data_IF_581083392208
#
_entry.id   IF_581083392208
#
_cell.length_a   1.000
_cell.length_b   1.000
_cell.length_c   1.000
_cell.angle_alpha   90.00
_cell.angle_beta   90.00
_cell.angle_gamma   90.00
#
_symmetry.space_group_name_H-M   'P 1'
#
loop_
_entity.id
_entity.type
_entity.pdbx_description
1 polymer ?
#
# COMPACT_ATOMS: atom_id res chain seq x y z
N UNK A 1 -56.46 -4.67 2.57
CA UNK A 1 -56.19 -3.25 2.68
C UNK A 1 -55.63 -3.15 3.48
N UNK A 2 -55.64 -3.45 4.99
CA UNK A 2 -54.85 -3.06 6.27
C UNK A 2 -53.05 -4.17 6.06
N UNK A 3 -53.13 -5.45 5.90
CA UNK A 3 -52.34 -6.08 5.46
C UNK A 3 -51.26 -5.45 4.27
N UNK A 4 -51.33 -5.33 3.00
CA UNK A 4 -51.04 -4.27 2.54
C UNK A 4 -50.18 -3.06 2.55
N UNK A 5 -51.27 -2.38 3.59
CA UNK A 5 -50.37 -1.08 4.25
C UNK A 5 -49.47 -1.53 5.05
N UNK A 6 -49.55 -2.01 5.99
CA UNK A 6 -48.59 -2.82 6.53
C UNK A 6 -47.19 -3.35 6.39
N UNK A 7 -47.52 -3.93 4.72
CA UNK A 7 -46.34 -4.62 3.95
C UNK A 7 -45.35 -3.29 3.03
N UNK A 8 -46.08 -2.31 2.97
CA UNK A 8 -45.68 -0.74 2.68
C UNK A 8 -44.63 -0.27 4.01
N UNK A 9 -45.49 -0.15 4.97
CA UNK A 9 -44.63 0.47 6.06
C UNK A 9 -43.53 -0.36 6.56
N UNK A 10 -43.15 -1.75 6.48
CA UNK A 10 -42.10 -2.50 6.36
C UNK A 10 -41.34 -2.32 5.33
N UNK A 11 -41.30 -2.31 4.17
CA UNK A 11 -40.65 -1.45 3.04
C UNK A 11 -40.45 -0.46 2.94
N UNK A 12 -41.10 0.46 3.39
CA UNK A 12 -40.43 2.14 3.97
C UNK A 12 -39.76 1.68 4.85
N UNK A 13 -40.11 1.33 6.10
CA UNK A 13 -38.67 1.09 6.86
C UNK A 13 -37.04 0.69 6.77
N UNK A 14 -37.29 -0.29 5.85
CA UNK A 14 -36.30 -0.77 5.34
C UNK A 14 -35.12 -0.32 4.43
N UNK A 15 -36.16 0.36 3.56
CA UNK A 15 -35.36 1.34 3.14
C UNK A 15 -34.68 2.48 3.32
N UNK A 16 -35.46 2.97 4.41
CA UNK A 16 -35.02 4.36 5.47
C UNK A 16 -33.41 3.71 6.15
N UNK A 17 -34.01 2.37 6.52
CA UNK A 17 -32.29 1.73 7.37
C UNK A 17 -31.07 1.62 6.13
N UNK A 18 -31.51 1.16 5.55
CA UNK A 18 -31.20 0.90 4.16
C UNK A 18 -29.83 1.76 3.66
N UNK A 19 -30.86 3.12 3.65
CA UNK A 19 -30.32 4.27 2.83
C UNK A 19 -29.20 4.63 4.20
N UNK A 20 -30.09 5.01 5.81
CA UNK A 20 -29.17 5.56 6.30
C UNK A 20 -28.11 5.27 6.51
N UNK A 21 -28.13 3.24 6.57
CA UNK A 21 -26.68 3.06 6.42
C UNK A 21 -25.67 3.37 5.48
N UNK A 22 -26.14 3.38 4.31
CA UNK A 22 -25.38 3.91 3.31
C UNK A 22 -24.96 5.15 3.26
N UNK A 23 -25.71 6.34 4.34
CA UNK A 23 -25.40 7.31 3.56
C UNK A 23 -24.36 7.72 4.80
N UNK A 24 -24.11 6.83 6.17
CA UNK A 24 -23.63 6.80 7.22
C UNK A 24 -22.02 6.24 6.85
N UNK A 25 -22.05 5.15 5.81
CA UNK A 25 -21.41 4.79 5.37
C UNK A 25 -19.84 5.59 4.59
N UNK A 26 -20.58 6.44 3.85
CA UNK A 26 -20.21 7.40 2.65
C UNK A 26 -19.62 8.61 3.39
N UNK A 27 -20.03 8.80 4.24
CA UNK A 27 -19.59 10.05 5.22
C UNK A 27 -18.44 10.53 5.13
N UNK A 28 -18.01 11.33 4.55
CA UNK A 28 -16.68 11.93 5.06
C UNK A 28 -16.24 11.91 6.78
N UNK A 29 -15.38 11.12 7.22
CA UNK A 29 -14.79 10.80 8.46
C UNK A 29 -14.31 12.08 9.56
N UNK A 30 -13.79 13.18 7.85
CA UNK A 30 -12.76 14.32 8.53
C UNK A 30 -13.49 15.32 7.88
N UNK A 31 -14.53 16.11 7.66
CA UNK A 31 -14.91 17.46 6.69
C UNK A 31 -14.49 18.57 7.11
N UNK A 32 -13.83 18.43 8.45
CA UNK A 32 -12.97 19.58 8.69
C UNK A 32 -11.45 19.79 8.30
N UNK A 33 -10.64 18.19 7.71
CA UNK A 33 -9.62 18.75 7.42
C UNK A 33 -9.52 19.38 6.12
N UNK A 34 -8.74 20.13 6.38
CA UNK A 34 -8.43 21.09 5.08
C UNK A 34 -6.62 21.57 4.82
N UNK A 35 -6.11 21.20 3.96
CA UNK A 35 -4.77 21.41 3.50
C UNK A 35 -4.34 22.87 2.64
N UNK A 36 -3.98 23.73 3.90
CA UNK A 36 -3.81 25.40 3.26
C UNK A 36 -2.41 25.64 3.38
N UNK A 37 -1.50 24.65 2.82
CA UNK A 37 -0.03 24.92 2.58
C UNK A 37 0.62 25.64 1.48
N UNK A 38 1.44 26.46 2.35
CA UNK A 38 1.86 27.67 1.47
C UNK A 38 3.42 27.32 1.68
N UNK A 39 4.45 26.74 0.59
CA UNK A 39 5.78 26.40 0.78
C UNK A 39 6.61 27.54 0.57
N UNK A 40 6.88 28.72 1.16
CA UNK A 40 8.07 29.30 0.74
C UNK A 40 9.13 28.90 0.92
N UNK A 41 10.38 29.46 -0.49
CA UNK A 41 11.60 28.52 -0.66
C UNK A 41 12.31 29.48 0.50
N UNK A 42 13.29 29.00 1.27
CA UNK A 42 14.28 29.87 1.77
C UNK A 42 15.27 31.23 1.59
N UNK A 43 15.17 32.13 1.54
CA UNK A 43 15.68 32.86 1.40
C UNK A 43 17.13 32.49 0.53
N UNK A 44 17.47 31.63 1.23
CA UNK A 44 19.14 30.83 1.10
C UNK A 44 18.89 29.43 1.37
N UNK A 45 19.60 28.76 0.43
CA UNK A 45 19.70 27.47 0.45
C UNK A 45 20.50 27.13 1.58
N UNK A 46 19.78 26.31 2.40
CA UNK A 46 20.08 25.46 3.70
C UNK A 46 20.74 24.44 3.56
N UNK A 47 20.52 23.18 4.48
CA UNK A 47 21.63 21.95 4.82
C UNK A 47 19.88 21.23 4.46
N UNK A 48 20.23 20.06 3.31
CA UNK A 48 19.44 19.38 3.59
C UNK A 48 19.60 18.17 4.33
N UNK A 49 18.91 17.79 4.86
CA UNK A 49 18.40 16.17 5.68
C UNK A 49 17.67 15.39 4.94
N UNK A 50 17.68 13.97 5.27
CA UNK A 50 16.86 12.69 4.54
C UNK A 50 17.22 12.13 5.70
N UNK A 51 15.84 11.48 6.33
CA UNK A 51 16.26 9.93 6.94
C UNK A 51 14.86 9.02 6.52
N UNK A 52 15.64 7.80 6.46
CA UNK A 52 14.71 6.31 6.67
C UNK A 52 14.37 5.82 7.13
N UNK A 53 13.24 4.84 6.77
CA UNK A 53 12.67 4.32 7.81
C UNK A 53 12.02 3.04 7.01
N UNK A 54 11.18 1.63 7.59
CA UNK A 54 10.67 0.98 7.47
C UNK A 54 10.15 -0.29 8.27
N UNK A 55 9.17 -0.61 8.20
CA UNK A 55 8.11 -1.05 9.08
C UNK A 55 7.21 -2.47 8.58
N UNK A 56 7.60 -3.46 9.05
CA UNK A 56 6.72 -4.63 8.63
C UNK A 56 5.13 -4.23 8.69
N UNK A 57 4.26 -4.65 7.83
CA UNK A 57 3.25 -4.61 8.05
C UNK A 57 2.49 -5.74 7.51
N UNK A 58 3.54 -7.05 7.59
CA UNK A 58 2.52 -8.26 6.95
C UNK A 58 1.59 -8.64 8.41
N UNK A 59 0.52 -9.28 8.18
CA UNK A 59 -0.86 -10.12 8.64
C UNK A 59 -0.10 -11.09 9.58
N UNK A 60 -0.46 -11.52 10.49
CA UNK A 60 -0.52 -12.91 10.80
C UNK A 60 -1.88 -13.43 9.86
N UNK A 61 -1.68 -14.88 9.42
CA UNK A 61 -2.50 -15.41 8.59
C UNK A 61 -3.16 -16.11 9.56
N UNK A 62 -4.11 -16.45 9.92
CA UNK A 62 -5.39 -16.87 11.08
C UNK A 62 -5.81 -18.18 11.03
N UNK A 63 -6.26 -18.30 9.69
CA UNK A 63 -7.19 -19.40 9.16
C UNK A 63 -6.60 -19.36 7.56
N UNK A 64 -6.84 -20.42 7.82
CA UNK A 64 -6.48 -21.07 6.02
C UNK A 64 -7.80 -22.18 5.44
N UNK A 65 -7.19 -22.61 4.46
CA UNK A 65 -8.46 -23.80 3.90
C UNK A 65 -8.19 -23.83 2.47
N UNK A 66 -9.33 -24.98 1.94
CA UNK A 66 -8.78 -25.91 1.19
C UNK A 66 -9.24 -25.61 0.22
N UNK A 67 -8.79 -25.46 -1.23
CA UNK A 67 -9.07 -25.13 -2.49
C UNK A 67 -8.94 -26.10 -3.10
N UNK A 68 -10.16 -26.89 -3.29
CA UNK A 68 -9.98 -28.36 -4.20
C UNK A 68 -10.38 -28.27 -5.81
N UNK A 69 -10.54 -27.11 -6.16
CA UNK A 69 -11.11 -27.02 -7.66
C UNK A 69 -9.61 -25.99 -7.98
N UNK A 70 -8.97 -25.82 -7.34
CA UNK A 70 -7.96 -24.28 -7.88
C UNK A 70 -8.45 -23.05 -8.66
N UNK A 71 -9.78 -23.03 -7.63
CA UNK A 71 -9.86 -21.63 -8.51
C UNK A 71 -9.44 -20.22 -7.88
N UNK A 72 -9.22 -20.27 -6.73
CA UNK A 72 -8.41 -19.37 -5.95
C UNK A 72 -9.83 -18.59 -5.24
N UNK A 73 -10.67 -19.42 -5.01
CA UNK A 73 -12.14 -18.68 -4.47
C UNK A 73 -12.82 -19.88 -3.59
N UNK A 74 -12.79 -19.11 -2.36
CA UNK A 74 -13.32 -20.40 -1.10
C UNK A 74 -15.21 -19.80 -1.20
N UNK A 75 -15.51 -21.46 -1.34
CA UNK A 75 -16.73 -21.94 -1.91
C UNK A 75 -17.42 -22.58 -0.96
N UNK A 76 -17.32 -22.42 0.20
CA UNK A 76 -17.96 -23.58 1.08
C UNK A 76 -19.72 -23.82 0.70
N UNK A 77 -20.14 -23.28 -0.17
CA UNK A 77 -21.34 -24.19 -0.94
C UNK A 77 -20.94 -25.25 -1.73
N UNK A 78 -19.94 -25.46 -2.37
CA UNK A 78 -19.08 -26.76 -3.10
C UNK A 78 -18.20 -27.25 -2.00
N UNK A 79 -18.55 -27.62 -0.72
CA UNK A 79 -17.81 -28.24 0.04
C UNK A 79 -16.31 -28.12 0.56
N UNK A 80 -15.95 -26.57 0.14
CA UNK A 80 -14.55 -25.99 0.64
C UNK A 80 -14.52 -25.76 2.21
N UNK A 81 -13.28 -26.32 2.68
CA UNK A 81 -13.34 -26.28 4.11
C UNK A 81 -12.58 -25.45 4.72
N UNK A 82 -12.37 -25.09 6.18
CA UNK A 82 -10.89 -24.00 6.25
C UNK A 82 -10.75 -24.79 7.74
N UNK A 83 -9.90 -24.25 8.00
CA UNK A 83 -8.73 -24.62 9.05
C UNK A 83 -8.83 -23.01 10.50
N UNK A 84 -9.90 -23.99 11.06
CA UNK A 84 -9.77 -22.60 12.53
C UNK A 84 -8.45 -22.89 13.36
N UNK A 85 -7.43 -22.19 13.30
CA UNK A 85 -6.57 -22.35 13.87
C UNK A 85 -6.23 -21.36 15.24
N UNK A 86 -7.23 -20.70 15.40
CA UNK A 86 -7.49 -19.89 16.83
C UNK A 86 -8.61 -20.27 17.63
N UNK A 87 -9.14 -21.70 16.89
CA UNK A 87 -10.56 -22.36 18.18
C UNK A 87 -11.39 -21.68 18.08
N UNK A 88 -12.08 -20.41 17.37
CA UNK A 88 -13.09 -19.85 17.69
C UNK A 88 -14.75 -20.56 17.19
N UNK A 89 -14.33 -21.24 16.43
CA UNK A 89 -15.42 -21.58 15.39
C UNK A 89 -15.67 -20.80 14.31
N UNK A 90 -15.55 -19.81 13.87
CA UNK A 90 -15.38 -19.31 12.89
C UNK A 90 -14.08 -19.36 11.79
N UNK A 91 -14.87 -18.46 10.50
CA UNK A 91 -13.73 -18.42 9.38
C UNK A 91 -13.37 -16.99 9.49
N UNK A 92 -12.22 -16.89 10.09
CA UNK A 92 -11.65 -14.97 10.23
C UNK A 92 -10.45 -15.30 9.02
N UNK A 93 -10.46 -15.01 7.80
CA UNK A 93 -9.50 -15.08 7.46
C UNK A 93 -9.18 -13.93 6.89
N UNK A 94 -7.34 -13.28 6.35
CA UNK A 94 -7.51 -12.49 5.37
C UNK A 94 -7.82 -12.47 4.20
N UNK A 95 -8.41 -11.32 3.79
CA UNK A 95 -8.72 -11.54 2.45
C UNK A 95 -7.76 -10.63 1.18
N UNK A 96 -7.42 -11.40 0.61
CA UNK A 96 -6.38 -10.56 -0.54
C UNK A 96 -7.34 -9.65 -1.83
N UNK A 97 -6.81 -8.71 -1.73
CA UNK A 97 -7.22 -7.68 -2.48
C UNK A 97 -6.80 -7.92 -4.11
N UNK A 98 -7.63 -6.91 -4.93
CA UNK A 98 -6.84 -6.75 -6.29
C UNK A 98 -7.37 -7.43 -7.28
N UNK A 99 -8.09 -8.55 -7.19
CA UNK A 99 -9.05 -9.43 -8.45
C UNK A 99 -10.40 -9.71 -7.87
N UNK A 100 -10.59 -10.83 -7.33
CA UNK A 100 -11.98 -11.28 -7.19
C UNK A 100 -12.58 -11.40 -5.83
N UNK A 101 -13.74 -11.43 -5.57
CA UNK A 101 -14.05 -11.79 -4.34
C UNK A 101 -13.67 -12.82 -3.62
N UNK A 102 -13.80 -13.11 -2.38
CA UNK A 102 -13.80 -14.60 -1.62
C UNK A 102 -12.27 -15.24 -1.87
N UNK A 103 -11.44 -14.46 -1.91
CA UNK A 103 -9.87 -15.07 -2.14
C UNK A 103 -8.92 -14.74 -0.22
N UNK A 104 -9.06 -16.18 0.28
CA UNK A 104 -8.74 -15.97 1.58
C UNK A 104 -6.99 -16.34 1.38
N UNK A 105 -5.80 -15.44 2.40
CA UNK A 105 -5.02 -15.87 1.90
C UNK A 105 -4.50 -17.12 2.69
N UNK A 106 -3.74 -18.12 2.18
CA UNK A 106 -3.06 -18.89 2.82
C UNK A 106 -1.40 -19.32 3.56
N UNK A 107 -1.00 -18.70 3.35
CA UNK A 107 0.28 -17.49 3.82
C UNK A 107 0.86 -16.67 3.01
N UNK A 108 2.05 -16.51 3.39
CA UNK A 108 3.02 -15.01 3.24
C UNK A 108 4.11 -15.70 2.51
N UNK A 109 4.56 -15.02 1.18
CA UNK A 109 5.16 -15.14 0.33
C UNK A 109 6.47 -14.20 0.76
N UNK A 110 6.49 -13.08 0.90
CA UNK A 110 7.13 -12.10 1.33
C UNK A 110 6.71 -10.84 2.32
N UNK A 111 7.49 -10.11 2.61
CA UNK A 111 7.25 -9.20 3.77
C UNK A 111 6.26 -8.13 3.03
N UNK A 112 5.11 -7.86 3.67
CA UNK A 112 4.61 -6.57 3.42
C UNK A 112 4.79 -5.50 4.04
N UNK A 113 5.52 -4.30 3.65
CA UNK A 113 6.43 -3.08 4.51
C UNK A 113 5.26 -1.54 4.30
N UNK A 114 5.27 -0.65 5.61
CA UNK A 114 5.86 0.68 5.46
C UNK A 114 6.87 1.24 5.13
N UNK A 115 7.02 2.28 4.12
CA UNK A 115 8.28 2.41 4.17
C UNK A 115 8.47 4.17 3.48
N UNK A 116 9.46 4.45 4.06
CA UNK A 116 9.54 6.03 4.48
C UNK A 116 10.53 6.69 4.17
N UNK A 117 10.60 7.69 3.57
CA UNK A 117 11.94 8.93 3.63
C UNK A 117 11.12 10.02 3.91
N UNK A 118 11.59 11.09 4.76
CA UNK A 118 11.89 12.06 5.34
C UNK A 118 12.87 13.32 4.70
N UNK A 119 12.05 13.92 4.16
CA UNK A 119 12.89 15.36 3.50
C UNK A 119 12.56 16.44 4.30
N UNK A 120 13.75 17.22 4.77
CA UNK A 120 13.60 18.35 5.63
C UNK A 120 14.97 19.42 5.48
N UNK A 121 14.31 20.38 4.96
CA UNK A 121 15.40 21.66 4.76
C UNK A 121 15.76 22.60 5.66
N UNK A 122 15.13 22.44 6.95
CA UNK A 122 15.73 23.08 8.27
C UNK A 122 14.20 24.38 8.37
N UNK A 123 13.55 24.52 7.51
CA UNK A 123 12.43 25.18 7.36
C UNK A 123 11.42 24.22 7.24
N UNK A 124 11.20 23.19 6.28
CA UNK A 124 9.93 22.12 6.13
C UNK A 124 10.65 20.81 5.93
N UNK A 125 9.53 20.40 6.40
CA UNK A 125 9.60 18.83 6.75
C UNK A 125 8.50 18.12 6.05
N UNK A 126 9.40 17.09 5.38
CA UNK A 126 7.99 16.45 4.41
C UNK A 126 8.26 14.94 4.60
N UNK A 127 7.28 14.01 4.79
CA UNK A 127 6.98 12.26 5.00
C UNK A 127 6.54 11.78 3.63
N UNK A 128 7.14 11.24 3.08
CA UNK A 128 6.54 10.16 2.00
C UNK A 128 6.65 8.89 2.39
N UNK A 129 5.55 8.17 3.10
CA UNK A 129 5.65 6.81 2.79
C UNK A 129 4.55 6.13 1.87
N UNK A 130 5.37 5.19 1.50
CA UNK A 130 4.71 4.03 0.78
C UNK A 130 4.23 2.43 1.42
N UNK A 131 3.42 2.32 1.17
CA UNK A 131 2.53 0.97 1.96
C UNK A 131 2.36 -0.38 0.71
N UNK A 132 2.72 -1.27 1.36
CA UNK A 132 2.53 -2.29 -0.01
C UNK A 132 0.75 -2.80 0.60
N UNK A 133 0.17 -2.32 -0.23
CA UNK A 133 -1.20 -2.55 -0.18
C UNK A 133 -2.03 -1.79 -1.61
N UNK A 134 -2.77 -2.37 -1.99
CA UNK A 134 -3.76 -2.48 -3.30
C UNK A 134 -4.10 -0.86 -3.28
N UNK A 135 -4.51 -0.18 -2.12
CA UNK A 135 -5.07 1.39 -2.04
C UNK A 135 -5.38 1.59 -0.55
N UNK A 136 -5.26 3.02 -0.26
CA UNK A 136 -5.88 3.39 0.72
C UNK A 136 -6.83 4.63 0.96
N UNK A 137 -7.44 4.35 1.98
CA UNK A 137 -8.73 5.50 1.52
C UNK A 137 -7.99 6.94 1.90
N UNK A 138 -8.66 7.63 1.89
CA UNK A 138 -8.49 9.03 2.44
C UNK A 138 -8.71 9.79 3.53
N UNK A 139 -9.95 8.91 4.26
CA UNK A 139 -9.81 8.90 5.61
C UNK A 139 -9.10 8.54 6.45
N UNK A 140 -8.72 7.21 5.97
CA UNK A 140 -7.30 6.61 6.88
C UNK A 140 -6.11 7.24 6.23
N UNK A 141 -5.77 7.68 5.18
CA UNK A 141 -4.48 8.64 5.05
C UNK A 141 -4.56 9.54 6.14
N UNK A 142 -5.84 10.22 6.07
CA UNK A 142 -6.06 11.85 6.74
C UNK A 142 -5.48 11.52 8.66
N UNK A 143 -5.92 10.11 8.88
CA UNK A 143 -6.05 9.64 10.07
C UNK A 143 -4.26 9.52 10.36
N UNK A 144 -3.66 8.79 9.34
CA UNK A 144 -2.24 8.58 9.82
C UNK A 144 -1.40 9.92 9.84
N UNK A 145 -2.09 11.25 8.73
CA UNK A 145 -1.53 12.95 8.72
C UNK A 145 -1.83 13.24 10.30
N UNK A 146 -2.78 13.34 10.94
CA UNK A 146 -3.44 13.81 12.31
C UNK A 146 -2.46 12.86 12.88
N UNK A 147 -1.88 11.91 13.15
CA UNK A 147 -1.43 10.81 14.02
C UNK A 147 0.27 11.37 14.06
N UNK A 148 0.55 11.87 12.90
CA UNK A 148 2.28 11.88 12.39
C UNK A 148 2.29 13.71 12.60
N UNK A 149 1.11 14.74 12.83
CA UNK A 149 1.43 15.82 12.77
C UNK A 149 1.29 15.78 13.99
N UNK A 150 0.73 15.42 14.98
CA UNK A 150 0.86 15.59 16.72
C UNK A 150 2.12 15.41 17.20
N UNK A 151 2.65 14.31 16.71
CA UNK A 151 3.68 13.83 17.19
C UNK A 151 5.28 14.17 17.08
N UNK A 152 5.08 14.59 15.30
CA UNK A 152 6.40 14.20 14.82
C UNK A 152 7.04 15.56 13.94
N UNK A 153 6.12 16.62 13.91
CA UNK A 153 6.13 18.39 13.53
C UNK A 153 6.29 17.90 12.20
N UNK A 154 5.83 17.13 11.27
CA UNK A 154 5.94 16.73 9.53
C UNK A 154 4.58 18.23 9.29
N UNK A 155 5.52 19.38 8.35
CA UNK A 155 4.68 20.22 7.78
C UNK A 155 3.47 19.34 6.79
N UNK A 156 4.02 18.42 6.59
CA UNK A 156 3.04 17.69 5.23
C UNK A 156 3.69 16.16 4.99
N UNK A 157 2.37 15.20 4.96
CA UNK A 157 2.73 13.68 5.00
C UNK A 157 1.94 13.11 3.57
N UNK A 158 2.87 12.36 2.49
CA UNK A 158 2.51 12.06 1.30
C UNK A 158 2.17 10.19 1.92
N UNK A 159 0.85 9.89 1.74
CA UNK A 159 0.87 8.67 1.75
C UNK A 159 0.79 8.29 0.09
N UNK A 160 1.36 7.09 0.07
CA UNK A 160 1.27 5.85 -1.61
C UNK A 160 1.14 4.83 -1.29
N UNK A 161 0.00 4.33 -1.75
CA UNK A 161 0.14 2.52 -1.93
C UNK A 161 1.09 2.34 -2.99
N UNK A 162 1.62 1.02 -3.00
CA UNK A 162 2.26 0.70 -4.01
C UNK A 162 1.80 0.31 -5.08
N UNK A 163 0.21 -0.25 -4.49
CA UNK A 163 -0.55 -0.63 -5.79
C UNK A 163 -1.11 -2.67 -5.93
N UNK A 164 -0.13 -2.98 -4.98
CA UNK A 164 0.28 -4.38 -5.11
C UNK A 164 -1.40 -5.51 -4.77
N UNK A 165 -1.42 -6.16 -5.50
CA UNK A 165 -2.56 -7.14 -5.34
C UNK A 165 -2.23 -8.29 -4.91
N UNK A 166 -1.61 -8.57 -3.88
CA UNK A 166 -1.35 -9.46 -3.11
C UNK A 166 -1.34 -9.03 -1.40
N UNK A 167 -1.52 -8.29 -1.09
CA UNK A 167 -1.73 -7.97 -0.01
C UNK A 167 -3.50 -7.59 0.75
N UNK A 168 -3.47 -7.74 2.06
CA UNK A 168 -4.89 -7.73 2.78
C UNK A 168 -5.63 -6.13 2.09
N UNK A 169 -7.11 -6.67 2.12
CA UNK A 169 -8.22 -5.26 1.34
C UNK A 169 -7.86 -4.01 2.47
N UNK A 170 -7.61 -3.16 2.40
CA UNK A 170 -7.73 -2.01 3.06
C UNK A 170 -8.79 -1.03 2.55
N UNK A 171 -9.27 -1.55 1.50
CA UNK A 171 -10.04 -0.31 0.64
C UNK A 171 -11.86 -0.64 0.89
N UNK A 172 -12.28 -2.28 1.09
CA UNK A 172 -13.29 -3.09 1.60
C UNK A 172 -14.13 -3.50 0.54
N UNK A 173 -13.27 -3.58 -0.44
CA UNK A 173 -14.15 -4.17 -1.72
C UNK A 173 -14.04 -5.60 -2.08
N UNK A 174 -12.79 -5.75 -1.42
CA UNK A 174 -12.26 -7.52 -1.52
C UNK A 174 -12.66 -8.52 -0.64
N UNK A 175 -14.19 -8.86 -0.09
CA UNK A 175 -14.35 -9.57 0.82
C UNK A 175 -15.01 -11.22 0.37
N UNK A 176 -15.86 -11.38 1.44
CA UNK A 176 -16.62 -12.73 1.09
C UNK A 176 -17.72 -12.67 0.02
N UNK A 177 -18.79 -11.18 -0.03
CA UNK A 177 -19.16 -11.00 -1.08
C UNK A 177 -18.76 -9.39 -1.71
N UNK A 178 -19.36 -8.92 -2.26
CA UNK A 178 -20.00 -7.49 -2.60
C UNK A 178 -20.27 -6.73 -1.64
N UNK A 179 -21.15 -7.42 -0.82
CA UNK A 179 -21.99 -6.55 0.57
C UNK A 179 -21.57 -6.83 1.30
N UNK A 180 -19.98 -7.22 1.42
CA UNK A 180 -19.51 -7.54 2.66
C UNK A 180 -17.55 -7.09 2.54
N UNK A 181 -17.28 -6.60 3.57
CA UNK A 181 -16.11 -5.84 3.49
C UNK A 181 -15.06 -6.67 3.71
N UNK A 182 -13.60 -6.64 3.14
CA UNK A 182 -12.75 -7.38 3.44
C UNK A 182 -11.87 -6.91 4.50
N UNK A 183 -12.09 -5.97 4.86
CA UNK A 183 -11.02 -5.06 5.70
C UNK A 183 -11.38 -5.83 7.15
N UNK A 184 -10.07 -5.99 7.28
CA UNK A 184 -9.89 -6.60 9.23
C UNK A 184 -9.35 -5.57 9.76
N UNK A 185 -10.33 -4.83 10.37
CA UNK A 185 -10.11 -3.58 11.33
C UNK A 185 -8.99 -3.61 12.17
N UNK A 186 -8.30 -4.54 12.74
CA UNK A 186 -7.37 -4.68 13.49
C UNK A 186 -6.26 -4.30 12.56
N UNK A 187 -6.12 -5.18 11.84
CA UNK A 187 -4.91 -5.17 10.32
C UNK A 187 -4.69 -3.35 9.95
N UNK A 188 -6.21 -3.27 10.09
CA UNK A 188 -5.86 -1.63 9.38
C UNK A 188 -5.06 -0.37 10.49
N UNK A 189 -5.89 -0.97 11.83
CA UNK A 189 -4.81 0.01 12.88
C UNK A 189 -3.64 -0.53 13.35
N UNK A 190 -3.39 -1.77 13.14
CA UNK A 190 -1.95 -2.44 12.86
C UNK A 190 -1.28 -1.53 11.84
N UNK A 191 -1.64 -1.52 10.34
CA UNK A 191 -0.60 -0.71 9.32
C UNK A 191 -0.17 0.48 9.75
N UNK A 192 -1.95 1.26 10.10
CA UNK A 192 -1.67 2.75 10.29
C UNK A 192 -0.49 3.38 11.97
N UNK A 193 -0.64 1.98 12.65
CA UNK A 193 0.36 2.41 13.39
C UNK A 193 1.53 2.37 13.13
N UNK A 194 2.35 1.58 12.13
CA UNK A 194 3.63 1.38 11.59
C UNK A 194 4.06 1.92 11.29
N UNK A 195 3.04 2.64 10.07
CA UNK A 195 3.27 3.53 9.16
C UNK A 195 3.87 4.90 10.05
N UNK A 196 2.93 5.43 11.20
CA UNK A 196 3.51 6.59 12.13
C UNK A 196 5.08 5.91 12.57
N UNK A 197 4.60 4.36 13.20
CA UNK A 197 6.22 4.76 13.91
C UNK A 197 7.43 4.59 12.62
N UNK A 198 7.08 4.09 11.67
CA UNK A 198 7.98 4.56 9.75
C UNK A 198 8.82 5.67 10.10
N UNK A 199 7.37 6.58 10.16
CA UNK A 199 7.53 7.93 9.91
C UNK A 199 8.04 8.70 11.40
N UNK A 200 8.20 8.42 12.07
CA UNK A 200 8.68 8.94 13.93
C UNK A 200 10.32 8.16 13.18
N UNK A 201 10.52 7.14 12.87
CA UNK A 201 11.46 6.44 13.00
C UNK A 201 12.81 7.09 12.16
N UNK A 202 12.00 7.78 10.51
CA UNK A 202 12.83 8.32 9.85
C UNK A 202 12.95 9.74 9.75
N UNK A 203 12.14 10.35 10.61
CA UNK A 203 12.51 11.66 11.69
C UNK A 203 13.66 11.66 12.48
N UNK A 204 13.67 10.60 13.27
CA UNK A 204 15.13 10.39 13.91
C UNK A 204 16.28 10.35 13.13
N UNK A 205 16.24 9.46 12.33
CA UNK A 205 17.67 8.93 11.47
C UNK A 205 17.77 10.61 10.20
N UNK A 206 17.26 11.42 10.80
CA UNK A 206 18.00 12.35 9.48
C UNK A 206 19.04 13.18 10.10
N UNK A 207 19.79 12.93 8.70
CA UNK A 207 21.12 13.10 8.59
C UNK A 207 21.14 14.56 6.84
N UNK A 208 22.67 14.88 7.29
CA UNK A 208 23.29 15.92 6.16
C UNK A 208 23.23 15.07 5.01
N UNK A 209 22.68 15.53 3.59
CA UNK A 209 22.62 14.71 2.68
C UNK A 209 22.96 15.37 1.37
N UNK A 210 23.66 14.95 0.33
CA UNK A 210 23.56 15.37 -0.87
C UNK A 210 22.26 14.47 -2.19
N UNK A 211 21.47 15.16 -2.59
CA UNK A 211 20.77 13.96 -3.47
C UNK A 211 20.94 14.06 -5.00
N UNK A 212 20.95 12.77 -5.44
CA UNK A 212 21.15 12.71 -7.00
C UNK A 212 20.18 11.89 -7.35
N UNK A 213 19.77 12.75 -8.28
CA UNK A 213 18.68 12.24 -9.44
C UNK A 213 18.40 12.41 -10.67
N UNK A 214 18.19 10.80 -11.01
CA UNK A 214 18.41 10.08 -12.30
C UNK A 214 17.21 9.86 -12.83
N UNK A 215 16.94 9.00 -14.36
CA UNK A 215 16.09 8.74 -14.44
C UNK A 215 16.38 8.03 -15.85
N UNK A 216 15.63 7.00 -16.21
CA UNK A 216 15.39 6.07 -17.26
C UNK A 216 14.34 6.06 -17.82
N UNK A 217 14.11 6.78 -19.08
CA UNK A 217 12.55 6.84 -19.60
C UNK A 217 11.93 5.43 -20.90
N UNK A 218 13.16 5.06 -21.03
CA UNK A 218 12.76 3.44 -21.83
C UNK A 218 13.19 2.63 -21.52
N UNK A 219 14.20 1.72 -20.67
CA UNK A 219 14.82 1.02 -20.54
C UNK A 219 13.79 -0.28 -19.66
N UNK A 220 12.46 0.46 -19.15
CA UNK A 220 11.86 -0.31 -18.63
C UNK A 220 10.56 -0.40 -19.62
N UNK A 221 10.60 0.19 -21.10
CA UNK A 221 9.18 -0.74 -22.03
C UNK A 221 9.41 -1.89 -22.10
N UNK A 222 10.18 -2.59 -22.15
CA UNK A 222 9.88 -3.73 -22.26
C UNK A 222 9.42 -4.90 -21.29
N UNK A 223 8.69 -4.17 -20.15
CA UNK A 223 8.64 -4.57 -19.21
C UNK A 223 6.84 -3.74 -18.96
N UNK A 224 6.41 -3.57 -19.43
CA UNK A 224 4.95 -2.53 -18.88
C UNK A 224 4.28 -2.12 -20.09
N UNK A 225 3.28 -2.91 -20.02
CA UNK A 225 2.04 -2.82 -21.52
C UNK A 225 0.76 -1.99 -20.96
N UNK A 226 0.18 -1.23 -21.99
CA UNK A 226 -1.23 -0.46 -21.86
C UNK A 226 -2.44 -1.42 -22.42
N UNK A 227 -2.95 -1.91 -21.26
CA UNK A 227 -4.23 -2.67 -22.03
C UNK A 227 -5.28 -1.88 -22.24
N UNK A 228 -5.37 -0.14 -22.65
CA UNK A 228 -6.48 0.10 -23.22
C UNK A 228 -6.04 0.51 -24.79
N UNK A 229 -6.67 1.03 -25.74
CA UNK A 229 -6.35 1.13 -26.94
C UNK A 229 -7.12 3.01 -27.24
N UNK A 230 -6.39 3.93 -27.03
CA UNK A 230 -5.29 3.77 -27.47
C UNK A 230 -3.81 3.67 -26.63
N UNK A 231 -3.20 2.91 -26.81
CA UNK A 231 -1.74 2.83 -25.84
C UNK A 231 -0.96 3.98 -25.07
N UNK A 232 -1.32 4.60 -23.94
CA UNK A 232 -0.69 5.65 -23.52
C UNK A 232 0.39 5.23 -22.00
N UNK A 233 1.57 5.03 -22.05
CA UNK A 233 2.83 4.55 -21.39
C UNK A 233 3.90 5.77 -20.70
N UNK A 234 3.49 5.42 -19.56
CA UNK A 234 4.79 6.34 -18.70
C UNK A 234 5.65 5.26 -18.35
N UNK A 235 6.78 4.51 -18.86
CA UNK A 235 7.71 3.25 -18.81
C UNK A 235 8.46 4.10 -18.05
N UNK A 236 9.07 4.97 -17.75
CA UNK A 236 10.03 6.00 -17.20
C UNK A 236 10.17 5.50 -15.91
N UNK A 237 11.29 5.33 -15.44
CA UNK A 237 11.85 4.87 -13.81
C UNK A 237 12.40 6.45 -13.30
N UNK A 238 12.52 6.81 -12.62
CA UNK A 238 12.72 7.99 -12.00
C UNK A 238 13.27 7.60 -10.36
N UNK A 239 14.15 8.36 -10.23
CA UNK A 239 14.88 7.96 -8.56
C UNK A 239 15.53 9.02 -8.29
N UNK A 240 15.32 9.41 -6.57
CA UNK A 240 15.87 10.75 -5.93
C UNK A 240 16.58 9.71 -5.09
N UNK A 241 18.48 9.50 -5.15
CA UNK A 241 19.24 8.92 -4.35
C UNK A 241 19.40 9.85 -2.94
N UNK A 242 19.52 9.81 -1.89
CA UNK A 242 19.94 10.05 -0.70
C UNK A 242 21.64 10.11 -0.32
N UNK A 243 22.58 10.41 -0.86
CA UNK A 243 23.72 10.16 0.26
C UNK A 243 24.18 10.77 1.26
N UNK A 244 24.20 10.21 2.35
CA UNK A 244 25.21 11.07 3.63
C UNK A 244 26.67 11.56 3.32
N UNK A 245 26.92 12.91 3.52
CA UNK A 245 27.72 13.88 3.27
C UNK A 245 29.05 13.24 4.02
N UNK A 246 28.58 12.70 5.43
CA UNK A 246 30.24 12.33 5.81
C UNK A 246 30.83 11.06 5.64
N UNK A 247 29.82 10.20 5.19
CA UNK A 247 30.32 8.89 4.95
C UNK A 247 30.37 8.29 3.42
N UNK A 248 29.94 9.21 2.73
CA UNK A 248 29.32 9.09 1.24
C UNK A 248 28.92 7.81 0.75
N UNK A 249 28.23 7.04 2.21
CA UNK A 249 27.08 5.99 1.78
C UNK A 249 25.90 6.53 1.53
N UNK A 250 25.10 5.61 0.60
CA UNK A 250 24.01 5.96 0.13
C UNK A 250 23.26 5.29 1.59
N UNK A 251 22.22 6.33 1.87
CA UNK A 251 20.83 6.01 2.79
C UNK A 251 19.39 5.12 2.56
N UNK A 252 19.62 5.72 1.23
CA UNK A 252 18.58 5.47 0.22
C UNK A 252 18.04 6.42 -0.52
N UNK A 253 16.67 5.50 -1.02
CA UNK A 253 16.01 5.90 -2.36
C UNK A 253 14.45 5.88 -2.32
N UNK A 254 14.51 7.12 -3.27
CA UNK A 254 12.90 7.00 -3.41
C UNK A 254 12.79 6.72 -5.03
N UNK A 255 11.88 5.86 -5.53
CA UNK A 255 11.55 5.30 -7.19
C UNK A 255 10.27 5.35 -7.44
N UNK A 256 10.42 5.61 -8.26
CA UNK A 256 9.13 5.82 -8.84
C UNK A 256 8.82 5.75 -10.24
N UNK A 257 7.88 4.34 -10.47
CA UNK A 257 7.79 3.50 -11.90
C UNK A 257 6.17 3.23 -11.64
N UNK A 258 5.43 3.65 -12.87
CA UNK A 258 3.87 3.14 -13.02
C UNK A 258 4.11 1.57 -13.97
N UNK A 259 3.78 0.82 -13.07
CA UNK A 259 3.49 -0.30 -13.48
C UNK A 259 2.62 -1.26 -12.42
N UNK A 260 1.69 -2.16 -12.45
CA UNK A 260 0.44 -2.84 -11.44
C UNK A 260 1.64 -4.17 -11.35
N UNK A 261 1.55 -3.99 -9.99
CA UNK A 261 2.21 -5.07 -9.21
C UNK A 261 1.32 -6.34 -8.74
N UNK A 262 1.03 -7.14 -9.70
CA UNK A 262 0.72 -8.19 -10.00
C UNK A 262 1.11 -9.06 -10.79
N UNK A 263 2.29 -9.59 -10.96
CA UNK A 263 3.02 -10.76 -11.53
C UNK A 263 2.76 -12.06 -10.95
N UNK A 264 2.59 -11.70 -9.89
CA UNK A 264 1.88 -13.41 -9.18
C UNK A 264 0.31 -13.54 -9.19
N UNK A 265 -0.33 -12.94 -10.43
CA UNK A 265 -1.87 -12.92 -10.74
C UNK A 265 -2.89 -13.23 -9.14
N UNK A 266 -3.84 -13.91 -10.17
CA UNK A 266 -4.93 -13.98 -9.53
C UNK A 266 -5.34 -15.35 -8.40
N UNK A 267 -4.62 -16.42 -9.35
CA UNK A 267 -4.11 -17.75 -8.47
C UNK A 267 -3.17 -17.80 -7.44
N UNK A 268 -2.52 -16.74 -6.84
CA UNK A 268 -1.70 -16.58 -5.91
C UNK A 268 -2.74 -16.58 -4.21
N UNK A 269 -2.26 -17.21 -3.57
CA UNK A 269 -3.13 -17.23 -2.44
C UNK A 269 -1.63 -16.59 -1.34
N UNK A 270 -0.79 -16.15 -1.81
CA UNK A 270 0.41 -16.01 -0.50
C UNK A 270 0.30 -14.30 -0.81
N UNK A 271 0.54 -14.00 0.45
CA UNK A 271 0.86 -12.67 0.88
C UNK A 271 1.93 -12.42 0.58
N UNK A 272 2.01 -11.02 -0.69
CA UNK A 272 3.57 -10.42 -1.24
C UNK A 272 2.97 -9.38 -1.32
N UNK A 273 4.53 -8.69 -1.51
CA UNK A 273 4.61 -7.41 -1.86
C UNK A 273 5.30 -7.30 -3.97
N UNK A 274 4.48 -8.61 -4.16
CA UNK A 274 4.76 -9.04 -5.90
C UNK A 274 5.95 -8.34 -6.27
N UNK A 275 6.63 -7.69 -7.61
CA UNK A 275 7.87 -7.38 -8.08
C UNK A 275 8.44 -6.09 -7.32
N UNK A 276 7.83 -5.57 -6.59
CA UNK A 276 7.94 -4.45 -5.46
C UNK A 276 9.14 -4.68 -4.20
N UNK A 277 8.59 -5.88 -4.09
CA UNK A 277 9.57 -6.63 -3.28
C UNK A 277 11.00 -6.74 -3.65
N UNK A 278 11.23 -7.91 -4.91
CA UNK A 278 12.56 -7.71 -5.82
C UNK A 278 13.62 -6.47 -6.27
N UNK A 279 12.76 -5.46 -7.04
CA UNK A 279 12.74 -4.70 -7.10
C UNK A 279 13.51 -3.42 -5.73
N UNK A 280 13.01 -3.79 -4.55
CA UNK A 280 13.91 -3.26 -3.66
C UNK A 280 15.00 -3.94 -3.22
N UNK A 281 14.95 -5.17 -3.12
CA UNK A 281 16.05 -5.85 -2.58
C UNK A 281 17.39 -5.75 -4.04
N UNK A 282 16.71 -5.54 -5.24
CA UNK A 282 17.89 -5.54 -5.91
C UNK A 282 18.59 -4.18 -6.07
N UNK A 283 18.10 -2.93 -5.92
CA UNK A 283 18.63 -1.52 -5.35
C UNK A 283 19.16 -1.33 -3.99
N UNK A 284 18.64 -2.10 -3.14
CA UNK A 284 19.54 -2.08 -1.59
C UNK A 284 20.80 -3.04 -2.25
N UNK A 285 20.76 -4.17 -2.38
CA UNK A 285 21.60 -5.14 -2.49
C UNK A 285 22.33 -5.55 -3.12
N UNK A 286 22.11 -5.87 -4.78
CA UNK A 286 22.41 -5.16 -5.63
C UNK A 286 21.61 -6.87 -6.56
N UNK A 287 21.92 -7.34 -7.65
CA UNK A 287 21.56 -7.71 -8.75
C UNK A 287 22.31 -9.54 -8.64
N UNK A 288 21.36 -10.73 -8.38
CA UNK A 288 22.35 -11.80 -8.19
C UNK A 288 21.63 -12.60 -9.32
N UNK A 289 22.91 -13.78 -9.72
CA UNK A 289 21.96 -15.02 -10.19
C UNK A 289 22.91 -16.30 -9.29
N UNK A 290 22.08 -16.93 -8.72
CA UNK A 290 23.05 -17.53 -7.92
C UNK A 290 23.96 -16.47 -6.70
N UNK A 291 25.04 -17.21 -6.19
CA UNK A 291 25.74 -17.03 -5.58
C UNK A 291 26.34 -15.39 -6.17
N UNK A 292 26.56 -15.27 -7.42
CA UNK A 292 27.32 -14.37 -8.45
C UNK A 292 26.05 -13.07 -8.53
N UNK A 293 27.24 -12.01 -7.75
CA UNK A 293 26.37 -10.30 -8.65
C UNK A 293 26.68 -9.95 -9.60
N UNK A 294 26.06 -9.75 -10.21
CA UNK A 294 25.85 -9.29 -11.28
C UNK A 294 25.87 -7.63 -11.49
N UNK A 295 25.13 -7.27 -10.76
CA UNK A 295 24.99 -5.45 -10.58
C UNK A 295 24.99 -5.26 -8.69
N UNK A 296 26.42 -4.18 -8.70
CA UNK A 296 26.27 -3.51 -7.29
C UNK A 296 24.73 -2.86 -6.96
N UNK A 297 24.44 -3.14 -5.66
CA UNK A 297 23.27 -2.71 -4.94
C UNK A 297 23.68 -1.07 -5.08
N UNK A 298 22.93 0.06 -4.64
CA UNK A 298 22.86 1.04 -4.10
C UNK A 298 23.33 1.30 -2.91
N UNK A 299 22.41 0.07 -1.75
CA UNK A 299 22.57 0.29 -0.42
C UNK A 299 21.44 0.69 -0.14
N UNK A 300 21.22 0.91 1.44
CA UNK A 300 20.00 1.36 2.05
C UNK A 300 18.68 1.11 1.52
N UNK A 301 17.57 2.07 1.98
CA UNK A 301 16.46 1.75 2.00
C UNK A 301 15.49 2.45 0.89
N UNK A 302 15.09 1.80 -0.12
CA UNK A 302 14.05 1.98 -1.04
C UNK A 302 12.98 2.18 -0.84
N UNK A 303 12.89 3.55 -1.05
CA UNK A 303 10.79 3.82 -1.04
C UNK A 303 10.45 3.49 -2.56
N UNK A 304 9.54 2.42 -2.78
CA UNK A 304 9.00 2.49 -4.25
C UNK A 304 8.02 2.96 -4.09
N UNK A 305 7.02 3.84 -5.20
CA UNK A 305 6.28 4.67 -5.20
C UNK A 305 5.52 4.66 -6.71
N UNK A 306 4.52 3.88 -6.96
CA UNK A 306 3.80 3.58 -8.04
C UNK A 306 3.46 4.98 -8.63
N UNK A 307 3.55 5.03 -10.30
CA UNK A 307 3.36 6.16 -10.57
C UNK A 307 1.78 6.29 -11.57
N UNK A 308 1.95 6.67 -12.66
CA UNK A 308 0.61 7.04 -13.49
C UNK A 308 0.33 5.35 -13.88
N UNK A 309 -0.19 4.91 -12.75
CA UNK A 309 -0.23 3.41 -13.59
C UNK A 309 -1.39 3.23 -14.27
N UNK A 310 -2.89 3.57 -13.94
CA UNK A 310 -3.68 3.61 -14.88
C UNK A 310 -3.83 2.25 -15.44
N UNK A 311 -3.73 2.18 -17.29
CA UNK A 311 -4.31 1.07 -17.38
C UNK A 311 -2.78 -0.09 -18.13
N UNK A 312 -1.60 0.00 -17.34
CA UNK A 312 -0.33 -0.12 -17.32
C UNK A 312 -0.16 -1.45 -15.97
N UNK A 313 0.11 -2.40 -17.37
CA UNK A 313 0.11 -3.65 -16.62
C UNK A 313 1.74 -4.33 -16.79
N UNK A 314 2.03 -5.17 -15.59
CA UNK A 314 2.85 -6.06 -16.17
C UNK A 314 3.14 -7.01 -17.26
N UNK A 315 3.99 -7.04 -18.11
CA UNK A 315 4.18 -8.34 -19.01
C UNK A 315 4.46 -9.80 -18.15
N UNK A 316 3.67 -10.54 -18.93
CA UNK A 316 4.29 -11.87 -18.20
C UNK A 316 5.21 -12.52 -19.00
#
# INVERSE_FOLDING_TARGET
MKLLKYGLVIVAVLLILILTRFTYNLRDRHPEFNIDLVIDPPAEPGELFVGFAKMPITPQVTDTWNDFNGNARYEPEQGETYNDVNGNNKFDPIWIAGFHNRRPAQGVHDDLWARVMVIDDGATRVAIASIDAVGFIYDDAVDIRKSAHGKINCDYTIISSTHVHQAPDLIGIWGESFFKSGVNTEYMHYVKRQTVAAIETAVKNLVPVKLRIGQDLEGAIPYVVDSRDPQEMDPGIRIIQAIEIRSGKTLGSLVSWSNHPETLWSKNLLISSDFPHYFRESVENGVHKGDRLLAQGLGGITVFVNGAVGGLMTTN
#
